data_IF_641537846487
#
_entry.id   IF_641537846487
#
_cell.length_a   1.000
_cell.length_b   1.000
_cell.length_c   1.000
_cell.angle_alpha   90.00
_cell.angle_beta   90.00
_cell.angle_gamma   90.00
#
_symmetry.space_group_name_H-M   'P 1'
#
loop_
_entity.id
_entity.type
_entity.pdbx_description
1 polymer ?
#
# COMPACT_ATOMS: atom_id res chain seq x y z
N UNK A 1 -30.02 -5.44 1.17
CA UNK A 1 -30.29 -5.29 1.35
C UNK A 1 -30.19 -5.87 1.42
N UNK A 2 -29.43 -5.66 1.16
CA UNK A 2 -29.20 -5.60 2.02
C UNK A 2 -29.25 -5.12 1.52
N UNK A 3 -29.14 -4.93 2.16
CA UNK A 3 -28.78 -4.72 2.27
C UNK A 3 -28.55 -4.48 2.62
N UNK A 4 -28.66 -4.32 2.39
CA UNK A 4 -28.16 -4.57 2.92
C UNK A 4 -27.72 -4.04 3.36
N UNK A 5 -27.72 -4.06 3.06
CA UNK A 5 -27.71 -4.03 3.90
C UNK A 5 -27.29 -3.27 3.60
N UNK A 6 -27.26 -4.13 3.88
CA UNK A 6 -27.20 -3.65 4.58
C UNK A 6 -26.56 -3.48 4.65
N UNK A 7 -26.43 -3.45 5.16
CA UNK A 7 -26.56 -3.17 5.41
C UNK A 7 -25.78 -2.50 5.45
N UNK A 8 -25.87 -2.74 5.84
CA UNK A 8 -25.69 -2.52 6.48
C UNK A 8 -24.83 -2.75 7.23
N UNK A 9 -24.84 -2.32 7.57
CA UNK A 9 -24.33 -2.05 7.81
C UNK A 9 -24.11 -1.90 7.90
N UNK A 10 -24.17 -1.88 8.73
CA UNK A 10 -23.40 -1.56 8.99
C UNK A 10 -22.74 -1.06 9.00
N UNK A 11 -23.13 -1.19 9.62
CA UNK A 11 -21.97 -0.04 9.73
C UNK A 11 -20.77 0.21 9.59
N UNK A 12 -20.23 0.56 10.56
CA UNK A 12 -18.33 0.33 10.66
C UNK A 12 -17.56 -0.71 9.35
N UNK A 13 -18.18 -1.55 10.26
CA UNK A 13 -17.83 -3.12 9.42
C UNK A 13 -17.74 -2.96 7.81
N UNK A 14 -18.67 -1.62 7.67
CA UNK A 14 -18.51 -1.46 5.47
C UNK A 14 -18.10 -0.74 5.77
N UNK A 15 -16.46 -0.13 6.39
CA UNK A 15 -15.74 0.68 5.45
C UNK A 15 -14.99 -0.28 4.52
N UNK A 16 -14.58 0.17 3.48
CA UNK A 16 -13.51 -0.36 2.72
C UNK A 16 -12.14 0.47 3.35
N UNK A 17 -11.23 -1.17 3.40
CA UNK A 17 -9.72 -0.12 3.46
C UNK A 17 -9.56 0.37 2.03
N UNK A 18 -8.34 1.06 2.53
CA UNK A 18 -8.08 2.32 1.56
C UNK A 18 -6.74 2.21 1.31
N UNK A 19 -6.05 1.20 -0.17
CA UNK A 19 -4.82 1.53 0.06
C UNK A 19 -4.13 2.38 -0.89
N UNK A 20 -3.35 2.92 -1.22
CA UNK A 20 -2.80 3.39 -2.35
C UNK A 20 -1.11 2.95 -2.89
N UNK A 21 -1.37 2.35 -3.91
CA UNK A 21 -0.38 1.26 -4.80
C UNK A 21 0.50 1.95 -5.39
N UNK A 22 1.89 1.95 -4.89
CA UNK A 22 2.46 2.65 -6.14
C UNK A 22 3.81 1.80 -7.03
N UNK A 23 3.39 2.36 -8.39
CA UNK A 23 4.71 1.21 -9.02
C UNK A 23 4.36 1.56 -10.15
N UNK A 24 6.07 2.01 -10.85
CA UNK A 24 6.22 2.87 -11.80
C UNK A 24 5.38 2.32 -13.42
N UNK A 25 5.58 0.74 -13.36
CA UNK A 25 5.11 -0.37 -14.11
C UNK A 25 3.96 -0.47 -14.27
N UNK A 26 3.16 0.35 -15.57
CA UNK A 26 1.38 0.28 -16.04
C UNK A 26 0.76 -1.00 -15.74
N UNK A 27 1.82 -2.05 -16.47
CA UNK A 27 1.09 -3.56 -16.01
C UNK A 27 1.32 -4.57 -14.43
N UNK A 28 2.30 -3.77 -14.19
CA UNK A 28 1.93 -4.48 -12.44
C UNK A 28 1.14 -3.53 -11.69
N UNK A 29 1.11 -1.99 -11.66
CA UNK A 29 0.11 -1.44 -11.25
C UNK A 29 -1.35 -1.85 -11.50
N UNK A 30 -1.87 -1.91 -12.68
CA UNK A 30 -2.87 -2.45 -12.69
C UNK A 30 -3.24 -4.08 -12.32
N UNK A 31 -1.96 -4.97 -11.89
CA UNK A 31 -2.00 -6.24 -11.31
C UNK A 31 -2.36 -6.05 -10.21
N UNK A 32 -1.76 -4.94 -9.09
CA UNK A 32 -2.32 -4.95 -7.64
C UNK A 32 -3.43 -4.10 -7.74
N UNK A 33 -3.35 -3.22 -8.42
CA UNK A 33 -5.00 -2.93 -8.54
C UNK A 33 -6.07 -3.32 -8.21
N UNK A 34 -5.67 -4.57 -9.28
CA UNK A 34 -7.52 -5.68 -9.38
C UNK A 34 -7.26 -6.28 -8.37
N UNK A 35 -5.91 -6.90 -7.74
CA UNK A 35 -5.70 -8.20 -6.73
C UNK A 35 -6.87 -7.37 -5.67
N UNK A 36 -6.10 -5.83 -5.04
CA UNK A 36 -6.74 -5.21 -3.93
C UNK A 36 -8.76 -5.19 -4.03
N UNK A 37 -8.61 -4.66 -5.55
CA UNK A 37 -9.88 -4.73 -5.53
C UNK A 37 -11.10 -5.69 -5.40
N UNK A 38 -10.39 -6.75 -6.13
CA UNK A 38 -11.25 -8.44 -5.71
C UNK A 38 -11.24 -8.70 -4.36
N UNK A 39 -10.66 -7.92 -3.45
CA UNK A 39 -10.34 -7.79 -2.03
C UNK A 39 -11.04 -6.91 -1.24
N UNK A 40 -11.71 -6.59 -2.11
CA UNK A 40 -12.71 -5.07 -0.92
C UNK A 40 -12.14 -4.33 -0.69
N UNK A 41 -11.25 -3.89 -1.19
CA UNK A 41 -9.81 -2.71 -1.02
C UNK A 41 -10.44 -1.52 -1.83
N UNK A 42 -10.86 -0.42 -1.67
CA UNK A 42 -10.65 1.18 -2.22
C UNK A 42 -9.18 1.31 -2.64
N UNK A 43 -8.98 1.34 -3.77
CA UNK A 43 -7.58 1.53 -4.96
C UNK A 43 -7.32 2.95 -4.84
N UNK A 44 -6.28 3.88 -4.72
CA UNK A 44 -6.07 5.18 -5.24
C UNK A 44 -4.38 4.42 -5.78
N UNK A 45 -4.05 4.78 -6.88
CA UNK A 45 -2.74 4.37 -7.63
C UNK A 45 -1.61 5.43 -8.11
N UNK A 46 -0.26 5.49 -7.98
CA UNK A 46 0.39 5.85 -8.47
C UNK A 46 1.43 5.67 -9.07
N UNK A 47 2.03 6.61 -9.91
CA UNK A 47 3.18 5.88 -11.26
C UNK A 47 4.65 6.31 -10.53
N UNK A 48 4.96 6.93 -9.49
CA UNK A 48 5.49 7.37 -8.76
C UNK A 48 6.11 7.65 -7.49
N UNK A 49 6.85 7.77 -6.59
CA UNK A 49 7.84 8.07 -5.22
C UNK A 49 6.68 9.67 -5.02
N UNK A 50 7.14 10.93 -5.58
CA UNK A 50 6.67 12.07 -5.80
C UNK A 50 5.13 12.01 -5.52
N UNK A 51 4.41 11.40 -6.61
CA UNK A 51 3.32 11.73 -6.79
C UNK A 51 2.37 10.88 -5.98
N UNK A 52 2.64 9.68 -5.01
CA UNK A 52 2.40 9.42 -3.75
C UNK A 52 2.59 10.48 -2.99
N UNK A 53 3.57 10.84 -2.93
CA UNK A 53 3.52 11.84 -1.64
C UNK A 53 2.02 12.99 -1.70
N UNK A 54 2.69 13.34 -3.23
CA UNK A 54 1.90 14.35 -3.37
C UNK A 54 -0.07 13.93 -2.78
N UNK A 55 -0.45 13.02 -3.56
CA UNK A 55 -1.68 12.11 -3.30
C UNK A 55 -1.89 11.79 -1.87
N UNK A 56 -0.84 11.83 -1.56
CA UNK A 56 -1.27 11.58 0.21
C UNK A 56 -1.42 13.00 1.07
N UNK A 57 -1.16 13.56 0.86
CA UNK A 57 -1.14 15.64 1.13
C UNK A 57 -2.50 15.49 0.94
N UNK A 58 -2.87 15.38 -0.69
CA UNK A 58 -4.50 15.73 -0.77
C UNK A 58 -5.27 14.95 -0.13
N UNK A 59 -5.39 14.09 0.26
CA UNK A 59 -6.13 13.11 1.19
C UNK A 59 -5.86 12.98 2.47
N UNK A 60 -5.21 13.86 3.02
CA UNK A 60 -4.92 14.29 4.51
C UNK A 60 -4.61 13.12 5.06
N UNK A 61 -3.63 11.81 4.91
CA UNK A 61 -3.55 11.38 5.69
C UNK A 61 -4.64 9.59 5.90
N UNK A 62 -6.15 10.08 4.87
CA UNK A 62 -6.93 8.84 5.00
C UNK A 62 -6.77 7.75 4.12
N UNK A 63 -5.68 7.00 4.23
CA UNK A 63 -5.34 5.96 3.61
C UNK A 63 -4.83 4.68 4.49
N UNK A 64 -4.91 3.47 4.56
CA UNK A 64 -4.69 2.73 5.58
C UNK A 64 -3.64 1.60 5.21
N UNK A 65 -3.20 1.87 4.14
CA UNK A 65 -1.94 0.97 3.56
C UNK A 65 -1.76 1.71 2.22
N UNK A 66 -0.09 1.77 2.56
CA UNK A 66 0.27 2.22 1.14
C UNK A 66 1.34 0.96 1.27
N UNK A 67 1.48 0.42 -0.65
CA UNK A 67 2.08 -0.44 -1.39
C UNK A 67 2.91 0.00 -2.50
N UNK A 68 4.07 -0.31 -2.07
CA UNK A 68 5.39 0.37 -2.96
C UNK A 68 5.83 -0.65 -3.68
N UNK A 69 6.24 -0.26 -4.93
CA UNK A 69 7.51 -1.14 -5.70
C UNK A 69 8.68 -0.75 -5.11
N UNK A 70 9.79 -1.27 -4.92
CA UNK A 70 10.97 -0.23 -4.28
C UNK A 70 11.83 0.08 -5.15
N UNK A 71 12.06 -0.26 -6.94
CA UNK A 71 12.58 -0.02 -7.56
C UNK A 71 11.56 1.00 -8.85
N UNK A 72 11.94 2.17 -8.50
CA UNK A 72 11.39 3.78 -9.13
C UNK A 72 12.54 4.68 -9.16
N UNK A 73 12.16 4.73 -10.60
CA UNK A 73 12.67 6.27 -10.75
C UNK A 73 12.55 7.56 -10.04
N UNK A 74 13.52 8.53 -9.74
CA UNK A 74 13.49 9.11 -9.07
C UNK A 74 13.35 9.54 -7.69
N UNK A 75 12.62 8.00 -7.49
CA UNK A 75 12.71 8.28 -5.94
C UNK A 75 12.01 6.41 -5.63
N UNK A 76 13.20 5.96 -4.72
CA UNK A 76 13.15 4.22 -4.69
C UNK A 76 11.73 3.88 -3.65
N UNK A 77 11.13 2.92 -3.01
CA UNK A 77 10.37 2.49 -2.39
C UNK A 77 11.10 2.82 -0.78
N UNK A 78 12.12 2.57 -1.01
CA UNK A 78 12.85 3.10 0.17
C UNK A 78 12.83 4.19 0.63
N UNK A 79 13.01 5.31 -0.21
CA UNK A 79 13.19 6.21 0.33
C UNK A 79 12.05 7.38 0.58
N UNK A 80 10.47 6.58 -0.17
CA UNK A 80 9.20 6.79 0.01
C UNK A 80 8.95 6.85 1.73
N UNK A 81 9.33 5.39 1.99
CA UNK A 81 8.96 5.02 2.88
C UNK A 81 9.63 5.92 4.09
N UNK A 82 10.93 6.69 4.14
CA UNK A 82 11.26 7.16 4.49
C UNK A 82 10.94 8.41 4.63
N UNK A 83 10.00 9.03 4.20
CA UNK A 83 9.55 10.38 3.76
C UNK A 83 7.84 10.29 4.75
N UNK A 84 7.81 8.99 4.46
CA UNK A 84 6.21 8.94 5.19
C UNK A 84 6.75 8.69 6.71
N UNK A 85 7.86 7.93 7.25
CA UNK A 85 7.83 8.24 8.24
C UNK A 85 7.97 8.91 9.04
N UNK A 86 8.93 10.13 8.47
CA UNK A 86 9.32 11.44 8.60
C UNK A 86 8.45 12.34 9.18
N UNK A 87 6.91 12.22 8.65
CA UNK A 87 5.80 12.88 8.25
C UNK A 87 4.61 12.21 9.85
N UNK A 88 4.66 13.84 10.56
CA UNK A 88 4.12 13.24 11.63
C UNK A 88 2.51 12.90 11.04
N UNK A 89 1.82 12.99 10.00
CA UNK A 89 0.40 13.22 9.51
C UNK A 89 0.67 11.41 8.95
N UNK A 90 1.79 11.03 8.39
CA UNK A 90 1.39 10.12 7.43
C UNK A 90 2.12 8.69 8.45
N UNK A 91 3.15 9.22 9.39
CA UNK A 91 4.35 8.22 9.67
C UNK A 91 3.32 6.45 10.29
N UNK A 92 2.10 6.72 10.71
CA UNK A 92 1.63 5.56 11.46
C UNK A 92 0.78 4.69 10.39
N UNK A 93 1.11 5.21 9.01
CA UNK A 93 0.01 4.26 7.69
C UNK A 93 1.19 3.00 7.51
N UNK A 94 0.85 1.91 7.64
CA UNK A 94 1.78 1.04 7.30
C UNK A 94 1.98 0.97 6.03
N UNK A 95 3.71 0.47 5.82
CA UNK A 95 4.17 0.66 4.53
C UNK A 95 4.61 -0.71 4.03
N UNK A 96 4.20 -1.43 3.00
CA UNK A 96 5.03 -2.65 2.17
C UNK A 96 5.50 -2.50 1.16
N UNK A 97 6.86 -2.87 1.19
CA UNK A 97 7.41 -2.85 -0.12
C UNK A 97 7.24 -3.81 -0.65
N UNK A 98 7.08 -3.56 -2.14
CA UNK A 98 7.34 -4.32 -3.28
C UNK A 98 8.67 -4.87 -4.15
N UNK A 99 9.38 -6.31 -4.57
CA UNK A 99 10.76 -6.27 -4.92
C UNK A 99 10.47 -7.50 -5.84
N UNK A 100 11.34 -7.27 -7.14
CA UNK A 100 11.17 -8.54 -8.07
C UNK A 100 12.64 -9.09 -7.42
N UNK A 101 13.34 -8.75 -6.79
CA UNK A 101 14.71 -9.13 -5.94
C UNK A 101 15.04 -9.26 -4.60
N UNK A 102 15.17 -10.58 -4.23
CA UNK A 102 15.86 -10.74 -2.68
C UNK A 102 16.90 -10.45 -2.43
N UNK A 103 17.08 -9.63 -1.80
CA UNK A 103 18.34 -8.52 -1.51
C UNK A 103 18.49 -8.52 -0.04
N UNK A 104 19.20 -8.92 0.78
CA UNK A 104 18.97 -9.56 2.45
C UNK A 104 18.80 -8.11 2.91
N UNK A 105 20.15 -7.13 2.21
CA UNK A 105 20.53 -5.98 2.88
C UNK A 105 19.60 -5.06 2.61
N UNK A 106 18.95 -5.16 1.12
CA UNK A 106 17.71 -4.07 1.19
C UNK A 106 16.41 -4.30 1.10
N UNK A 107 16.15 -5.59 2.04
CA UNK A 107 15.19 -6.16 2.96
C UNK A 107 15.01 -5.96 4.43
N UNK A 108 16.21 -5.59 4.59
CA UNK A 108 16.91 -5.08 6.35
C UNK A 108 16.54 -3.68 6.45
N UNK A 109 17.61 -3.15 5.45
CA UNK A 109 17.50 -1.87 5.46
C UNK A 109 15.36 -1.20 5.65
N UNK A 110 14.98 -1.74 4.38
CA UNK A 110 13.18 -1.77 4.73
C UNK A 110 12.40 -1.87 6.05
N UNK A 111 12.96 -3.04 6.10
CA UNK A 111 12.12 -3.08 7.69
C UNK A 111 12.78 -2.59 8.66
N UNK A 112 14.18 -2.20 8.99
CA UNK A 112 14.64 -1.18 9.64
C UNK A 112 14.10 -0.11 9.84
N UNK A 113 13.89 0.71 8.64
CA UNK A 113 13.50 1.65 8.43
C UNK A 113 11.71 2.12 8.48
N UNK A 114 11.39 1.22 9.17
CA UNK A 114 9.95 1.17 9.32
C UNK A 114 8.75 0.15 8.57
N UNK A 115 9.50 -0.25 7.39
CA UNK A 115 8.45 -0.94 6.54
C UNK A 115 7.76 -1.74 7.72
N UNK A 116 6.27 -2.40 7.31
CA UNK A 116 5.47 -3.29 7.86
C UNK A 116 5.72 -4.72 7.33
N UNK A 117 5.82 -4.62 6.16
CA UNK A 117 6.45 -5.93 5.38
C UNK A 117 7.21 -5.51 3.98
N UNK A 118 8.08 -6.95 3.64
CA UNK A 118 8.62 -6.80 2.57
C UNK A 118 8.49 -8.02 1.84
N UNK A 119 7.66 -7.79 0.28
CA UNK A 119 7.17 -8.65 -0.09
C UNK A 119 7.46 -8.96 -1.32
N UNK A 120 7.41 -10.24 -2.31
CA UNK A 120 8.15 -10.31 -3.50
C UNK A 120 7.11 -10.48 -4.26
N UNK A 121 7.70 -10.33 -5.99
CA UNK A 121 6.35 -9.93 -6.89
C UNK A 121 6.88 -10.91 -7.67
N UNK A 122 5.39 -12.09 -8.30
CA UNK A 122 4.46 -11.53 -8.74
C UNK A 122 3.64 -11.05 -7.28
N UNK A 123 2.75 -10.34 -7.16
CA UNK A 123 1.21 -9.61 -5.94
C UNK A 123 0.68 -10.69 -6.13
N UNK A 124 0.50 -11.50 -4.75
CA UNK A 124 -0.66 -12.26 -5.16
C UNK A 124 -1.67 -12.11 -4.67
N UNK A 125 -2.76 -12.75 -4.32
CA UNK A 125 -4.28 -12.62 -3.56
C UNK A 125 -4.02 -13.38 -2.16
N UNK A 126 -2.81 -14.19 -2.27
CA UNK A 126 -2.39 -14.69 -0.61
C UNK A 126 -1.14 -13.69 -0.04
N UNK A 127 -1.02 -12.98 -0.50
CA UNK A 127 -0.32 -11.58 -0.26
C UNK A 127 -1.26 -10.49 0.51
N UNK A 128 -2.07 -10.23 -0.23
CA UNK A 128 -3.44 -9.47 0.59
C UNK A 128 -3.94 -10.44 1.87
N UNK A 129 -3.82 -11.06 2.01
CA UNK A 129 -4.63 -12.26 3.11
C UNK A 129 -3.38 -12.05 4.04
N UNK A 130 -2.58 -11.87 4.06
CA UNK A 130 -1.18 -11.77 5.25
C UNK A 130 -1.38 -10.55 5.18
N UNK A 131 -1.77 -9.42 4.75
CA UNK A 131 -1.58 -7.85 4.85
C UNK A 131 -2.81 -7.41 5.45
N UNK A 132 -3.56 -8.42 5.18
CA UNK A 132 -5.57 -8.67 6.15
C UNK A 132 -5.18 -8.90 7.40
N UNK A 133 -3.71 -9.63 8.00
CA UNK A 133 -3.89 -9.59 9.57
C UNK A 133 -2.92 -8.50 10.37
N UNK A 134 -2.49 -7.80 9.72
CA UNK A 134 -2.00 -6.68 10.59
C UNK A 134 -2.69 -5.17 10.07
N UNK A 135 -3.55 -4.96 9.56
CA UNK A 135 -4.24 -3.83 9.19
C UNK A 135 -5.49 -3.70 10.15
N UNK A 136 -5.47 -3.95 11.35
CA UNK A 136 -6.81 -3.95 12.10
C UNK A 136 -6.49 -3.09 13.02
#
# INVERSE_FOLDING_TARGET
>A
MKPAASSASSSSSMVQPHVLAVDDSPSERKLIERIFQASSFKVTVADSGPRALELLDNMEGKVDLIVTDYCMPEMTGYELLKKVKESPKLKDIPVVILSSENLPRRVNECLEGGARDFLFKPFQISDVEKIMTYLK
#
